data_IF_673997426337
#
_entry.id   IF_673997426337
#
_cell.length_a   1.000
_cell.length_b   1.000
_cell.length_c   1.000
_cell.angle_alpha   90.00
_cell.angle_beta   90.00
_cell.angle_gamma   90.00
#
_symmetry.space_group_name_H-M   'P 1'
#
loop_
_entity.id
_entity.type
_entity.pdbx_description
1 polymer ?
#
# COMPACT_ATOMS: atom_id res chain seq x y z
N UNK A 1 28.07 -2.22 -23.07
CA UNK A 1 28.62 -0.98 -21.90
C UNK A 1 29.08 0.28 -23.33
N UNK A 2 27.95 1.24 -23.59
CA UNK A 2 28.59 2.24 -24.56
C UNK A 2 28.75 3.73 -23.43
N UNK A 3 29.35 3.50 -22.63
CA UNK A 3 29.39 4.58 -21.47
C UNK A 3 30.76 4.80 -21.32
N UNK A 4 31.70 4.30 -21.65
CA UNK A 4 32.96 4.61 -21.50
C UNK A 4 33.65 4.27 -22.66
N UNK A 5 34.10 4.90 -23.35
CA UNK A 5 35.68 4.79 -24.02
C UNK A 5 36.97 5.33 -23.66
N UNK A 6 37.71 3.59 -23.15
CA UNK A 6 38.96 3.46 -22.74
C UNK A 6 39.83 3.60 -24.22
N UNK A 7 40.41 5.28 -23.80
CA UNK A 7 41.52 5.28 -25.25
C UNK A 7 43.10 5.35 -25.03
N UNK A 8 43.45 4.20 -25.77
CA UNK A 8 44.69 4.18 -25.66
C UNK A 8 45.90 4.85 -24.83
N UNK A 9 45.73 5.91 -25.07
CA UNK A 9 45.79 7.19 -24.56
C UNK A 9 45.76 7.89 -23.24
N UNK A 10 44.96 6.50 -22.53
CA UNK A 10 44.81 7.03 -20.92
C UNK A 10 43.70 7.45 -20.24
N UNK A 11 42.73 8.87 -21.82
CA UNK A 11 41.82 9.35 -21.51
C UNK A 11 40.74 8.42 -21.29
N UNK A 12 39.57 8.22 -20.39
CA UNK A 12 37.82 8.00 -20.24
C UNK A 12 37.37 9.62 -20.76
N UNK A 13 36.30 8.66 -21.90
CA UNK A 13 35.30 9.54 -22.38
C UNK A 13 33.84 8.95 -22.13
N UNK A 14 32.44 9.79 -21.53
CA UNK A 14 31.33 9.54 -21.16
C UNK A 14 30.97 9.57 -22.90
N UNK A 15 29.96 9.04 -23.04
CA UNK A 15 28.65 9.77 -24.23
C UNK A 15 27.78 10.06 -23.71
N UNK A 16 27.98 10.99 -23.83
CA UNK A 16 27.09 12.39 -23.30
C UNK A 16 26.09 12.50 -24.18
N UNK A 17 25.36 11.93 -24.81
CA UNK A 17 23.49 12.50 -25.69
C UNK A 17 23.07 12.58 -25.21
N UNK A 18 22.15 13.10 -25.72
CA UNK A 18 20.51 13.75 -24.77
C UNK A 18 20.06 12.42 -24.86
N UNK A 19 19.90 11.05 -25.38
CA UNK A 19 19.48 10.16 -25.41
C UNK A 19 19.88 9.31 -23.96
N UNK A 20 21.57 9.32 -24.11
CA UNK A 20 21.84 8.50 -22.92
C UNK A 20 21.40 8.72 -21.76
N UNK A 21 21.09 10.80 -21.48
CA UNK A 21 21.17 11.30 -20.48
C UNK A 21 19.46 10.81 -20.01
N UNK A 22 18.68 10.82 -21.54
CA UNK A 22 17.11 10.54 -20.58
C UNK A 22 17.51 9.02 -20.59
N UNK A 23 17.66 7.94 -21.18
CA UNK A 23 17.52 7.06 -20.44
C UNK A 23 18.45 6.55 -19.22
N UNK A 24 19.82 7.37 -18.77
CA UNK A 24 20.19 7.19 -16.97
C UNK A 24 19.31 7.47 -16.34
N UNK A 25 18.40 8.95 -16.83
CA UNK A 25 17.41 9.82 -15.66
C UNK A 25 15.81 8.62 -15.66
N UNK A 26 15.59 7.80 -16.73
CA UNK A 26 14.21 6.99 -16.70
C UNK A 26 14.44 5.68 -15.39
N UNK A 27 16.28 5.38 -15.71
CA UNK A 27 16.73 3.86 -15.06
C UNK A 27 16.82 4.71 -13.14
N UNK A 28 17.11 5.39 -13.16
CA UNK A 28 17.33 6.47 -12.00
C UNK A 28 15.44 6.64 -11.09
N UNK A 29 15.29 6.85 -12.17
CA UNK A 29 13.67 7.07 -11.33
C UNK A 29 13.04 5.97 -10.87
N UNK A 30 13.28 4.99 -12.19
CA UNK A 30 12.75 3.64 -11.29
C UNK A 30 13.29 3.25 -10.21
N UNK A 31 14.20 3.01 -9.84
CA UNK A 31 15.37 2.33 -9.27
C UNK A 31 14.33 3.50 -7.65
N UNK A 32 15.05 4.94 -7.69
CA UNK A 32 14.18 5.25 -6.80
C UNK A 32 12.47 5.30 -6.37
N UNK A 33 11.83 4.88 -7.42
CA UNK A 33 10.25 3.97 -7.26
C UNK A 33 10.26 3.19 -6.57
N UNK A 34 11.01 1.75 -6.59
CA UNK A 34 11.14 0.74 -6.00
C UNK A 34 11.61 0.79 -4.69
N UNK A 35 12.42 2.24 -4.48
CA UNK A 35 13.31 2.29 -2.92
C UNK A 35 12.30 2.88 -2.31
N UNK A 36 11.47 3.71 -2.86
CA UNK A 36 10.10 4.01 -2.34
C UNK A 36 8.93 3.55 -1.56
N UNK A 37 8.79 2.29 -2.64
CA UNK A 37 7.82 1.41 -2.21
C UNK A 37 8.71 1.20 -0.92
N UNK A 38 9.53 0.56 -0.85
CA UNK A 38 10.56 -0.44 0.04
C UNK A 38 10.11 0.29 1.51
N UNK A 39 10.92 1.85 0.98
CA UNK A 39 11.00 2.16 2.36
C UNK A 39 9.68 2.65 2.70
N UNK A 40 8.44 3.13 2.33
CA UNK A 40 7.35 3.31 2.89
C UNK A 40 6.19 1.83 3.22
N UNK A 41 6.62 0.95 2.70
CA UNK A 41 6.21 -0.19 3.59
C UNK A 41 7.03 -0.58 5.10
N UNK A 42 8.78 0.05 5.06
CA UNK A 42 9.13 -0.31 6.19
C UNK A 42 8.94 0.73 6.76
N UNK A 43 8.64 1.73 6.83
CA UNK A 43 8.21 3.11 7.65
C UNK A 43 6.90 2.63 8.18
N UNK A 44 5.83 2.70 7.59
CA UNK A 44 4.57 2.36 7.92
C UNK A 44 4.75 0.94 9.30
N UNK A 45 5.41 -0.11 8.75
CA UNK A 45 5.68 -1.20 9.40
C UNK A 45 6.02 -1.11 10.80
N UNK A 46 7.07 0.18 10.82
CA UNK A 46 7.94 0.44 12.29
C UNK A 46 6.92 1.13 12.85
N UNK A 47 6.26 2.17 12.16
CA UNK A 47 5.17 2.99 12.98
C UNK A 47 3.93 2.38 13.39
N UNK A 48 3.52 1.71 12.86
CA UNK A 48 2.62 0.45 13.28
C UNK A 48 3.40 0.01 14.32
N UNK A 49 4.26 -1.05 14.21
CA UNK A 49 4.82 -1.76 15.62
C UNK A 49 4.82 -0.95 16.81
N UNK A 50 5.25 0.48 16.18
CA UNK A 50 5.80 1.45 17.49
C UNK A 50 3.81 1.75 18.48
N UNK A 51 2.99 2.27 17.61
CA UNK A 51 1.48 2.10 17.66
C UNK A 51 0.93 1.09 18.69
N UNK A 52 0.98 -0.07 18.00
CA UNK A 52 0.32 -1.16 18.31
C UNK A 52 1.08 -1.77 19.40
N UNK A 53 2.53 -1.63 19.49
CA UNK A 53 3.40 -2.16 20.22
C UNK A 53 3.11 -3.77 20.58
N UNK A 54 2.71 -4.55 19.68
CA UNK A 54 2.54 -5.95 19.43
C UNK A 54 2.72 -6.44 17.83
N UNK A 55 3.85 -7.24 17.97
CA UNK A 55 4.03 -7.47 16.53
C UNK A 55 2.68 -8.51 15.78
N UNK A 56 1.78 -9.23 16.58
CA UNK A 56 1.03 -10.04 16.04
C UNK A 56 -0.42 -8.91 15.60
N UNK A 57 -0.59 -7.88 16.40
CA UNK A 57 -1.31 -7.11 16.22
C UNK A 57 -0.63 -6.71 14.71
N UNK A 58 0.39 -5.92 14.73
CA UNK A 58 0.92 -5.52 13.58
C UNK A 58 0.78 -6.38 12.12
N UNK A 59 1.30 -7.68 12.36
CA UNK A 59 0.78 -8.20 11.06
C UNK A 59 -0.37 -8.10 10.33
N UNK A 60 -1.17 -8.22 11.79
CA UNK A 60 -2.72 -8.27 11.72
C UNK A 60 -3.09 -7.14 10.73
N UNK A 61 -2.56 -5.99 11.27
CA UNK A 61 -3.04 -4.63 10.55
C UNK A 61 -2.56 -4.53 9.59
N UNK A 62 -1.44 -4.73 9.10
CA UNK A 62 -0.16 -4.93 7.90
C UNK A 62 -1.44 -5.81 6.05
N UNK A 63 -2.26 -6.84 7.28
CA UNK A 63 -2.56 -7.79 6.40
C UNK A 63 -3.50 -7.85 5.02
N UNK A 64 -4.30 -6.70 5.30
CA UNK A 64 -5.51 -5.94 4.50
C UNK A 64 -4.84 -5.14 3.39
N UNK A 65 -3.86 -4.23 3.79
CA UNK A 65 -2.36 -3.81 3.06
C UNK A 65 -2.38 -4.54 2.01
N UNK A 66 -1.43 -5.89 2.62
CA UNK A 66 -0.38 -6.44 1.70
C UNK A 66 -1.72 -7.37 0.79
N UNK A 67 -2.86 -7.39 1.00
CA UNK A 67 -3.48 -8.05 0.03
C UNK A 67 -4.12 -7.18 -0.63
N UNK A 68 -4.67 -5.78 -0.53
CA UNK A 68 -4.73 -4.90 -1.40
C UNK A 68 -3.90 -4.52 -2.55
N UNK A 69 -2.96 -4.72 -2.20
CA UNK A 69 -1.19 -4.58 -3.01
C UNK A 69 -1.33 -5.76 -4.35
N UNK A 70 -1.65 -6.95 -3.61
CA UNK A 70 -1.52 -7.53 -4.14
C UNK A 70 -2.88 -7.82 -5.23
N UNK A 71 -4.14 -7.47 -5.38
CA UNK A 71 -5.44 -7.42 -5.56
C UNK A 71 -5.07 -5.93 -6.50
N UNK A 72 -4.71 -4.91 -6.63
CA UNK A 72 -4.64 -4.00 -7.41
C UNK A 72 -3.13 -4.44 -8.33
N UNK A 73 -1.68 -5.28 -8.27
CA UNK A 73 -1.45 -5.55 -9.14
C UNK A 73 -2.06 -6.72 -9.86
N UNK A 74 -3.14 -7.65 -9.22
CA UNK A 74 -3.85 -8.09 -10.12
C UNK A 74 -4.38 -7.74 -11.24
N UNK A 75 -4.86 -7.04 -10.70
CA UNK A 75 -6.11 -6.21 -11.75
C UNK A 75 -5.75 -5.35 -12.73
N UNK A 76 -4.29 -4.92 -12.26
CA UNK A 76 -3.38 -4.39 -13.21
C UNK A 76 -3.25 -5.28 -14.62
N UNK A 77 -2.46 -6.63 -13.79
CA UNK A 77 -2.24 -7.47 -15.26
C UNK A 77 -3.62 -8.12 -15.96
N UNK A 78 -5.09 -8.06 -15.37
CA UNK A 78 -5.76 -8.42 -15.73
C UNK A 78 -6.64 -7.61 -17.04
N UNK A 79 -5.97 -6.03 -16.61
CA UNK A 79 -6.25 -4.64 -17.75
C UNK A 79 -5.59 -4.28 -18.45
N UNK A 80 -4.40 -5.13 -18.49
CA UNK A 80 -3.20 -5.25 -19.35
C UNK A 80 -2.22 -3.91 -18.83
N UNK A 81 -2.15 -3.26 -17.76
CA UNK A 81 -1.22 -2.16 -17.20
C UNK A 81 -0.09 -2.35 -16.73
N UNK A 82 0.77 -2.41 -17.91
CA UNK A 82 1.95 -2.65 -17.23
C UNK A 82 2.87 -1.09 -16.52
N UNK A 83 3.15 -1.79 -15.27
CA UNK A 83 4.15 -1.24 -14.26
C UNK A 83 4.74 -0.46 -15.36
N UNK A 84 5.01 0.81 -14.56
CA UNK A 84 6.07 2.01 -15.32
C UNK A 84 5.98 3.01 -14.56
N UNK A 85 7.35 3.84 -14.94
CA UNK A 85 7.59 5.10 -14.46
C UNK A 85 6.29 6.02 -13.53
N UNK A 86 5.33 6.30 -14.64
CA UNK A 86 4.19 6.72 -14.04
C UNK A 86 3.47 5.76 -13.32
N UNK A 87 3.42 5.07 -13.28
CA UNK A 87 2.06 3.87 -11.95
C UNK A 87 3.13 3.38 -11.13
N UNK A 88 4.02 3.61 -10.46
CA UNK A 88 5.18 2.93 -9.77
C UNK A 88 4.61 3.58 -8.31
N UNK A 89 5.10 5.25 -8.71
CA UNK A 89 4.67 5.99 -7.78
C UNK A 89 3.78 6.28 -7.26
N UNK A 90 2.22 5.72 -7.64
CA UNK A 90 1.23 5.34 -7.05
C UNK A 90 1.44 4.45 -5.69
N UNK A 91 2.21 3.50 -5.97
CA UNK A 91 2.48 2.30 -4.67
C UNK A 91 2.48 2.77 -3.33
N UNK A 92 3.73 3.29 -3.12
CA UNK A 92 3.84 4.68 -1.73
C UNK A 92 2.83 5.14 -1.64
N UNK A 93 2.17 5.61 -2.03
CA UNK A 93 0.70 6.25 -2.05
C UNK A 93 -0.27 5.68 -1.52
N UNK A 94 -0.64 3.95 -2.08
CA UNK A 94 -1.50 3.28 -1.56
C UNK A 94 -1.38 2.58 0.14
N UNK A 95 0.21 2.57 -0.28
CA UNK A 95 0.72 2.17 1.07
C UNK A 95 0.25 3.17 2.27
N UNK A 96 1.15 4.28 1.98
CA UNK A 96 1.07 5.40 2.85
C UNK A 96 -0.55 5.57 3.86
N UNK A 97 -1.55 5.71 2.51
CA UNK A 97 -2.91 6.19 3.08
C UNK A 97 -3.66 4.99 3.49
N UNK A 98 -3.64 3.67 2.60
CA UNK A 98 -4.63 2.43 2.61
C UNK A 98 -4.84 1.79 3.99
N UNK A 99 -3.54 1.66 4.79
CA UNK A 99 -3.42 1.19 6.14
C UNK A 99 -4.24 2.13 7.02
N UNK A 100 -4.73 3.24 6.44
CA UNK A 100 -6.03 3.86 7.38
C UNK A 100 -6.60 3.27 7.91
N UNK A 101 -7.53 2.75 7.10
CA UNK A 101 -9.23 2.19 7.38
C UNK A 101 -8.43 0.86 8.47
N UNK A 102 -7.32 0.21 8.18
CA UNK A 102 -6.99 -0.90 8.65
C UNK A 102 -6.70 -0.64 10.53
N UNK A 103 -5.95 0.16 10.26
CA UNK A 103 -5.72 0.90 11.91
C UNK A 103 -6.95 1.31 12.85
N UNK A 104 -7.76 1.97 12.06
CA UNK A 104 -8.77 2.75 12.49
C UNK A 104 -9.86 1.42 12.98
N UNK A 105 -10.53 0.49 12.46
CA UNK A 105 -10.94 -1.07 12.56
C UNK A 105 -10.32 -1.54 13.68
N UNK A 106 -8.81 -1.33 13.49
CA UNK A 106 -8.32 -2.32 14.85
C UNK A 106 -8.02 -1.75 16.18
N UNK A 107 -7.92 0.00 16.56
CA UNK A 107 -8.18 0.62 17.39
C UNK A 107 -9.39 0.60 18.05
N UNK A 108 -10.39 0.70 17.15
CA UNK A 108 -11.75 0.49 17.79
C UNK A 108 -12.24 -0.93 18.54
N UNK A 109 -11.86 -1.31 17.53
CA UNK A 109 -12.09 -2.87 18.18
C UNK A 109 -10.79 -3.21 19.56
N UNK A 110 -10.12 -2.81 19.51
CA UNK A 110 -8.82 -2.85 20.97
C UNK A 110 -9.69 -2.07 22.22
N UNK A 111 -10.58 -0.74 21.50
CA UNK A 111 -11.18 -0.43 22.42
C UNK A 111 -12.49 -0.99 23.06
N UNK A 112 -13.57 -1.07 22.37
CA UNK A 112 -14.64 -1.97 22.51
C UNK A 112 -14.61 -3.62 23.07
N UNK A 113 -13.30 -4.52 22.98
CA UNK A 113 -13.13 -5.35 23.80
C UNK A 113 -13.56 -6.56 22.38
N UNK A 114 -13.04 -7.96 22.89
CA UNK A 114 -13.55 -9.03 22.04
C UNK A 114 -15.13 -9.37 21.72
N UNK A 115 -15.60 -9.73 20.94
CA UNK A 115 -17.05 -10.20 20.79
C UNK A 115 -17.61 -8.59 19.83
N UNK A 116 -16.98 -7.62 20.22
CA UNK A 116 -17.44 -6.58 19.82
C UNK A 116 -17.52 -5.66 17.89
N UNK A 117 -16.81 -6.75 17.25
CA UNK A 117 -16.65 -6.49 15.64
C UNK A 117 -18.02 -5.73 15.03
N UNK A 118 -19.02 -6.47 14.74
CA UNK A 118 -20.44 -6.33 14.76
C UNK A 118 -20.70 -4.71 14.96
N UNK A 119 -20.46 -4.69 16.36
CA UNK A 119 -20.72 -3.20 17.10
C UNK A 119 -19.54 -2.12 16.56
N UNK A 120 -18.42 -2.88 16.05
CA UNK A 120 -17.36 -1.36 15.49
C UNK A 120 -17.59 -0.96 14.02
N UNK A 121 -17.85 -2.58 13.26
CA UNK A 121 -18.35 -2.16 12.01
C UNK A 121 -19.61 -1.06 11.72
N UNK A 122 -20.68 -1.27 12.60
CA UNK A 122 -21.79 -0.42 12.37
C UNK A 122 -21.72 1.09 13.07
N UNK A 123 -20.82 1.22 14.04
CA UNK A 123 -20.54 2.28 14.57
C UNK A 123 -18.83 3.43 13.53
N UNK A 124 -18.04 2.77 13.13
CA UNK A 124 -17.34 3.27 12.77
C UNK A 124 -17.64 3.17 10.99
N UNK A 125 -17.93 1.98 10.75
CA UNK A 125 -17.77 1.77 9.04
C UNK A 125 -18.57 3.47 8.20
N UNK A 126 -19.61 3.73 8.99
CA UNK A 126 -20.20 5.00 8.03
C UNK A 126 -19.03 6.23 8.24
N UNK A 127 -18.14 6.05 9.17
CA UNK A 127 -16.91 7.19 8.65
C UNK A 127 -15.65 6.58 8.31
N UNK A 128 -15.33 5.60 7.89
CA UNK A 128 -14.71 4.63 7.07
C UNK A 128 -14.89 5.30 5.53
N UNK A 129 -16.84 4.71 5.33
CA UNK A 129 -16.76 5.22 4.46
C UNK A 129 -16.55 6.57 3.18
N UNK A 130 -16.84 7.47 4.58
CA UNK A 130 -17.14 8.80 4.56
C UNK A 130 -15.69 9.28 4.20
N UNK A 131 -14.61 8.98 5.08
CA UNK A 131 -13.43 9.39 4.92
C UNK A 131 -12.73 9.10 3.32
N UNK A 132 -12.74 7.91 3.34
CA UNK A 132 -11.96 7.10 2.12
C UNK A 132 -13.24 7.70 0.42
N UNK A 133 -14.29 7.71 0.87
CA UNK A 133 -14.75 8.72 -0.28
C UNK A 133 -14.35 9.97 -0.66
N UNK A 134 -13.91 10.44 0.67
CA UNK A 134 -13.43 12.31 0.27
C UNK A 134 -11.96 11.86 -0.46
N UNK A 135 -11.25 10.38 0.37
CA UNK A 135 -10.07 10.72 -0.25
C UNK A 135 -9.88 10.49 -1.47
N UNK A 136 -10.68 9.31 -2.16
CA UNK A 136 -11.38 8.50 -3.46
C UNK A 136 -11.59 10.16 -4.19
N UNK A 137 -12.44 11.03 -3.91
CA UNK A 137 -12.82 12.41 -4.61
C UNK A 137 -11.65 13.19 -5.01
N UNK A 138 -10.43 13.20 -4.03
CA UNK A 138 -9.38 14.12 -4.17
C UNK A 138 -8.59 13.42 -5.21
N UNK A 139 -8.21 11.67 -5.59
CA UNK A 139 -7.94 11.57 -6.29
C UNK A 139 -8.24 10.91 -7.70
N UNK A 140 -9.70 10.77 -7.42
CA UNK A 140 -10.60 11.58 -8.77
C UNK A 140 -10.40 12.48 -9.82
N UNK A 141 -10.04 13.53 -8.96
CA UNK A 141 -9.25 14.39 -9.60
C UNK A 141 -8.15 14.83 -10.66
N UNK A 142 -7.26 13.95 -10.34
CA UNK A 142 -6.00 13.99 -11.09
C UNK A 142 -6.79 12.88 -12.63
N UNK A 143 -7.90 12.40 -12.51
CA UNK A 143 -7.94 11.44 -13.63
C UNK A 143 -8.24 12.24 -14.84
N UNK A 144 -9.00 13.09 -14.85
CA UNK A 144 -9.35 14.37 -16.16
C UNK A 144 -7.73 15.05 -16.52
N UNK A 145 -6.51 14.72 -15.76
CA UNK A 145 -5.48 15.06 -15.88
C UNK A 145 -4.63 15.08 -17.59
N UNK A 146 -4.56 15.87 -18.28
CA UNK A 146 -3.61 15.35 -19.88
C UNK A 146 -2.17 15.15 -19.54
N UNK A 147 -1.97 14.98 -18.25
CA UNK A 147 -0.40 14.90 -17.93
C UNK A 147 -0.69 13.19 -17.67
N UNK A 148 0.22 12.53 -18.52
CA UNK A 148 0.24 10.79 -18.43
C UNK A 148 -0.05 10.27 -16.68
N UNK A 149 1.49 10.60 -15.99
CA UNK A 149 1.48 10.70 -14.72
C UNK A 149 0.70 11.02 -13.70
N UNK A 150 0.58 11.60 -14.21
CA UNK A 150 -1.12 12.23 -12.74
C UNK A 150 -2.29 11.08 -13.07
N UNK A 151 -2.62 11.30 -14.56
CA UNK A 151 -3.89 9.94 -14.97
C UNK A 151 -3.48 9.01 -13.99
N UNK A 152 -2.64 8.39 -14.34
CA UNK A 152 -2.09 6.62 -14.02
C UNK A 152 -1.74 6.55 -12.09
N UNK A 153 -1.41 7.83 -11.65
CA UNK A 153 -1.27 7.88 -9.95
C UNK A 153 -2.37 8.10 -10.05
N UNK A 154 -3.44 8.94 -10.34
CA UNK A 154 -5.07 9.08 -9.94
C UNK A 154 -5.63 8.30 -10.29
N UNK A 155 -5.56 6.85 -11.27
CA UNK A 155 -5.94 6.15 -11.90
C UNK A 155 -5.84 4.73 -10.79
N UNK A 156 -4.52 4.54 -10.61
CA UNK A 156 -3.91 3.11 -9.89
C UNK A 156 -4.25 3.58 -8.51
N UNK A 157 -4.36 4.51 -7.50
CA UNK A 157 -4.58 5.17 -6.38
C UNK A 157 -6.30 4.61 -6.09
N UNK A 158 -6.92 5.05 -7.07
CA UNK A 158 -8.44 5.32 -6.79
C UNK A 158 -8.93 3.50 -6.29
N UNK A 159 -7.72 2.72 -7.45
CA UNK A 159 -8.21 1.19 -7.55
C UNK A 159 -7.59 0.50 -6.25
N UNK A 160 -6.07 1.35 -5.76
CA UNK A 160 -6.02 0.48 -4.57
C UNK A 160 -6.69 1.10 -3.61
N UNK A 161 -6.87 2.49 -2.89
CA UNK A 161 -7.83 3.00 -1.97
C UNK A 161 -8.74 1.46 -1.78
N UNK A 162 -9.80 1.74 -2.77
CA UNK A 162 -11.02 0.94 -2.96
C UNK A 162 -10.78 -0.51 -2.36
N UNK A 163 -9.68 -1.03 -2.67
CA UNK A 163 -8.95 -2.29 -2.30
C UNK A 163 -8.85 -2.63 -0.49
N UNK A 164 -7.94 -1.64 -0.38
CA UNK A 164 -7.57 -1.25 0.81
C UNK A 164 -9.09 -0.88 1.88
N UNK A 165 -9.96 -0.09 1.43
CA UNK A 165 -10.99 -0.25 2.24
C UNK A 165 -11.92 -1.41 2.09
N UNK A 166 -12.13 -2.54 1.06
CA UNK A 166 -12.93 -3.81 1.18
C UNK A 166 -11.98 -4.62 1.95
N UNK A 167 -11.10 -4.76 1.85
CA UNK A 167 -10.32 -5.56 2.42
C UNK A 167 -10.13 -4.66 4.24
N UNK A 168 -10.23 -4.08 4.45
CA UNK A 168 -9.81 -3.71 5.96
C UNK A 168 -11.39 -4.00 6.52
N UNK A 169 -12.95 -3.79 5.96
CA UNK A 169 -13.89 -3.90 6.17
C UNK A 169 -14.01 -5.41 6.07
N UNK A 170 -13.52 -6.47 5.76
CA UNK A 170 -14.14 -7.36 5.67
C UNK A 170 -12.96 -8.62 6.11
N UNK A 171 -12.00 -8.38 5.60
CA UNK A 171 -10.49 -9.23 5.79
C UNK A 171 -10.03 -9.12 7.45
N UNK A 172 -10.02 -7.75 7.51
CA UNK A 172 -9.16 -7.58 9.11
C UNK A 172 -10.38 -8.21 10.48
N UNK A 173 -11.72 -8.18 9.72
CA UNK A 173 -12.55 -8.36 11.00
C UNK A 173 -12.86 -9.99 10.96
N UNK A 174 -12.30 -10.79 9.71
CA UNK A 174 -13.03 -11.89 9.86
C UNK A 174 -11.70 -12.54 10.34
N UNK A 175 -10.10 -11.86 10.48
CA UNK A 175 -8.83 -12.57 10.98
C UNK A 175 -8.87 -12.09 12.65
N UNK A 176 -9.51 -11.16 12.82
CA UNK A 176 -9.80 -10.43 13.87
C UNK A 176 -10.70 -11.86 14.84
N UNK A 177 -11.79 -12.12 14.33
CA UNK A 177 -12.86 -12.99 14.85
C UNK A 177 -11.97 -14.59 14.73
N UNK A 178 -11.90 -14.89 13.62
CA UNK A 178 -10.29 -15.86 13.34
C UNK A 178 -9.50 -16.43 14.60
N UNK A 179 -8.75 -15.11 15.49
CA UNK A 179 -7.83 -15.07 16.42
C UNK A 179 -8.69 -14.81 17.62
N UNK A 180 -9.96 -14.75 18.13
CA UNK A 180 -10.79 -14.88 19.37
C UNK A 180 -11.38 -15.98 19.47
N UNK A 181 -11.60 -16.84 18.69
CA UNK A 181 -11.80 -18.14 18.15
C UNK A 181 -10.88 -19.08 19.32
N UNK A 182 -10.23 -19.25 18.65
CA UNK A 182 -8.04 -19.66 18.63
C UNK A 182 -7.94 -19.11 20.40
N UNK A 183 -8.08 -18.00 20.85
CA UNK A 183 -7.82 -17.92 21.87
C UNK A 183 -8.63 -18.57 22.69
N UNK A 184 -10.16 -18.92 22.62
CA UNK A 184 -11.43 -19.26 23.16
C UNK A 184 -11.23 -20.44 23.54
N UNK A 185 -11.14 -21.52 22.35
CA UNK A 185 -10.47 -22.56 22.48
C UNK A 185 -9.51 -23.17 23.30
N UNK A 186 -8.16 -22.20 23.08
CA UNK A 186 -6.93 -22.96 24.10
C UNK A 186 -7.57 -22.94 25.26
N UNK A 187 -8.13 -21.95 26.17
CA UNK A 187 -8.53 -21.62 27.37
C UNK A 187 -9.90 -22.47 27.55
N UNK A 188 -10.08 -23.10 27.16
CA UNK A 188 -11.28 -24.41 27.23
C UNK A 188 -10.33 -25.72 26.93
N UNK A 189 -9.07 -25.64 26.35
CA UNK A 189 -8.59 -27.09 26.63
C UNK A 189 -7.38 -27.41 28.06
N UNK A 190 -7.22 -25.73 28.81
CA UNK A 190 -6.63 -25.25 29.67
C UNK A 190 -7.31 -26.29 30.80
N UNK A 191 -8.61 -26.26 30.62
CA UNK A 191 -9.59 -26.51 32.14
C UNK A 191 -10.59 -28.10 32.10
N UNK A 192 -9.79 -28.24 31.02
CA UNK A 192 -10.32 -30.22 31.07
C UNK A 192 -8.88 -31.00 31.27
#
# INVERSE_FOLDING_TARGET
EVREIHTASGDTYYASSANIIFADMLILMLDDAVMAVVLTLLVVTVVLLIDLRNVVDTVLVLTPLLTAIIWVTGFMYILDFKVNIYNIVAFPTIIGMGIDNAVHVFHRYREAGPGSLWLVLRTTGVALVATTLTTMVGFAGLVPADHPALYWIGTVTLMGLGCCFITSVTLLPALLQLRERFSGQQALSKRG
#
